data_IF_960852889923
#
_entry.id   IF_960852889923
#
_cell.length_a   1.000
_cell.length_b   1.000
_cell.length_c   1.000
_cell.angle_alpha   90.00
_cell.angle_beta   90.00
_cell.angle_gamma   90.00
#
_symmetry.space_group_name_H-M   'P 1'
#
loop_
_entity.id
_entity.type
_entity.pdbx_description
1 polymer ?
2 non-polymer ?
3 non-polymer ?
4 non-polymer ?
5 water ?
#
# COMPACT_ATOMS: atom_id res chain seq x y z
N UNK A 11 -21.12 -3.39 2.81
CA UNK A 11 -20.91 -1.92 2.80
C UNK A 11 -21.40 -1.21 4.07
N UNK A 12 -22.53 -1.63 4.62
CA UNK A 12 -22.89 -1.08 5.91
C UNK A 12 -21.78 -1.37 6.90
N UNK A 13 -21.19 -2.57 6.80
CA UNK A 13 -20.09 -2.90 7.69
C UNK A 13 -18.85 -2.12 7.31
N UNK A 14 -18.59 -1.99 6.00
CA UNK A 14 -17.27 -1.53 5.58
C UNK A 14 -17.14 -0.02 5.54
N UNK A 15 -18.21 0.69 5.17
CA UNK A 15 -18.10 2.12 4.90
C UNK A 15 -17.53 2.92 6.06
N UNK A 16 -17.89 2.68 7.33
CA UNK A 16 -17.28 3.48 8.39
C UNK A 16 -15.78 3.28 8.43
N UNK A 17 -15.30 2.07 8.10
CA UNK A 17 -13.87 1.83 8.11
C UNK A 17 -13.15 2.48 6.94
N UNK A 18 -13.72 2.37 5.74
CA UNK A 18 -13.15 3.09 4.59
C UNK A 18 -13.00 4.57 4.92
N UNK A 19 -14.00 5.14 5.59
CA UNK A 19 -13.86 6.57 5.84
C UNK A 19 -12.70 6.88 6.78
N UNK A 20 -12.17 5.90 7.50
CA UNK A 20 -11.00 6.12 8.34
C UNK A 20 -9.71 5.62 7.71
N UNK A 21 -9.72 5.21 6.45
CA UNK A 21 -8.51 4.81 5.75
C UNK A 21 -8.24 3.31 5.76
N UNK A 22 -9.16 2.48 6.27
CA UNK A 22 -9.00 1.02 6.14
C UNK A 22 -9.32 0.62 4.73
N UNK A 23 -8.83 -0.56 4.33
CA UNK A 23 -9.24 -1.10 3.03
C UNK A 23 -9.38 -2.62 3.14
N UNK A 24 -10.09 -3.18 2.17
CA UNK A 24 -10.67 -4.52 2.24
C UNK A 24 -9.94 -5.46 1.29
N UNK A 25 -9.49 -6.60 1.82
CA UNK A 25 -8.93 -7.66 1.01
C UNK A 25 -9.43 -9.00 1.57
N UNK A 26 -10.11 -9.82 0.76
CA UNK A 26 -10.59 -11.17 1.13
C UNK A 26 -11.17 -11.24 2.55
N UNK A 27 -12.24 -10.49 2.80
CA UNK A 27 -12.98 -10.64 4.07
C UNK A 27 -12.24 -10.12 5.29
N UNK A 28 -11.10 -9.45 5.13
CA UNK A 28 -10.56 -8.63 6.22
C UNK A 28 -10.49 -7.17 5.81
N UNK A 29 -10.42 -6.31 6.82
CA UNK A 29 -9.99 -4.94 6.66
C UNK A 29 -8.59 -4.79 7.20
N UNK A 30 -7.83 -3.88 6.58
CA UNK A 30 -6.42 -3.66 6.85
C UNK A 30 -6.20 -2.18 7.02
N UNK A 31 -5.26 -1.81 7.90
CA UNK A 31 -4.88 -0.42 8.19
C UNK A 31 -3.37 -0.34 8.17
N UNK A 32 -2.80 0.57 7.38
CA UNK A 32 -1.36 0.80 7.40
C UNK A 32 -1.12 2.08 8.19
N UNK A 33 -0.20 2.04 9.19
CA UNK A 33 0.02 3.20 10.04
C UNK A 33 0.68 4.35 9.26
N UNK A 34 0.51 5.56 9.79
CA UNK A 34 1.27 6.70 9.27
C UNK A 34 2.46 7.08 10.16
N UNK A 35 2.78 6.28 11.18
CA UNK A 35 3.97 6.49 12.00
C UNK A 35 4.62 5.15 12.20
N UNK A 36 5.89 5.18 12.57
CA UNK A 36 6.56 3.95 12.99
C UNK A 36 6.40 3.79 14.48
N UNK A 37 6.55 2.56 14.95
CA UNK A 37 6.57 2.36 16.40
C UNK A 37 7.19 1.01 16.75
N UNK A 38 7.43 0.81 18.06
CA UNK A 38 7.92 -0.49 18.51
C UNK A 38 6.85 -1.53 18.23
N UNK A 39 7.22 -2.81 18.32
CA UNK A 39 6.26 -3.82 17.96
C UNK A 39 5.09 -3.80 18.92
N UNK A 40 5.41 -3.64 20.19
CA UNK A 40 4.40 -3.62 21.23
C UNK A 40 3.47 -2.40 21.13
N UNK A 41 4.00 -1.22 20.89
CA UNK A 41 3.08 -0.07 20.76
C UNK A 41 2.33 -0.09 19.42
N UNK A 42 2.92 -0.70 18.39
CA UNK A 42 2.16 -0.90 17.16
C UNK A 42 0.96 -1.74 17.44
N UNK A 43 1.20 -2.89 18.07
CA UNK A 43 0.10 -3.77 18.43
C UNK A 43 -0.96 -3.04 19.27
N UNK A 44 -0.52 -2.27 20.29
CA UNK A 44 -1.48 -1.52 21.12
C UNK A 44 -2.39 -0.63 20.29
N UNK A 45 -1.86 0.03 19.25
CA UNK A 45 -2.76 0.83 18.40
C UNK A 45 -3.82 -0.07 17.76
N UNK A 46 -3.41 -1.23 17.24
CA UNK A 46 -4.36 -2.08 16.55
C UNK A 46 -5.41 -2.60 17.52
N UNK A 47 -4.96 -2.95 18.72
CA UNK A 47 -5.89 -3.43 19.74
C UNK A 47 -6.93 -2.37 20.05
N UNK A 48 -6.50 -1.11 20.15
CA UNK A 48 -7.41 0.00 20.48
C UNK A 48 -8.47 0.20 19.42
N UNK A 49 -8.18 -0.18 18.18
CA UNK A 49 -9.12 -0.15 17.07
C UNK A 49 -10.00 -1.40 16.99
N UNK A 50 -9.97 -2.26 18.00
CA UNK A 50 -10.73 -3.50 17.91
C UNK A 50 -10.15 -4.46 16.90
N UNK A 51 -8.83 -4.52 16.80
CA UNK A 51 -8.19 -5.34 15.79
C UNK A 51 -6.93 -5.94 16.40
N UNK A 52 -5.96 -6.25 15.54
CA UNK A 52 -4.66 -6.72 16.00
C UNK A 52 -3.71 -6.51 14.84
N UNK A 53 -2.45 -6.78 15.09
CA UNK A 53 -1.49 -6.82 13.99
C UNK A 53 -1.85 -7.93 13.01
N UNK A 54 -1.44 -7.77 11.77
CA UNK A 54 -1.90 -8.65 10.71
C UNK A 54 -1.38 -10.10 10.90
N UNK A 55 -2.24 -11.06 10.59
CA UNK A 55 -1.93 -12.50 10.70
C UNK A 55 -1.94 -13.06 9.27
N UNK A 56 -0.86 -13.67 8.81
CA UNK A 56 -0.79 -14.10 7.40
C UNK A 56 -1.29 -15.53 7.32
N UNK A 57 -2.43 -15.74 6.60
CA UNK A 57 -3.10 -17.06 6.61
C UNK A 57 -3.03 -17.77 5.25
N UNK A 58 -2.48 -17.15 4.24
CA UNK A 58 -2.44 -17.78 2.92
C UNK A 58 -1.35 -17.14 2.07
N UNK A 59 -0.98 -17.85 1.00
CA UNK A 59 0.02 -17.32 0.09
C UNK A 59 -0.45 -16.02 -0.53
N UNK A 60 -1.73 -15.91 -0.80
CA UNK A 60 -2.25 -14.71 -1.41
C UNK A 60 -2.18 -13.53 -0.45
N UNK A 61 -2.49 -13.77 0.82
CA UNK A 61 -2.37 -12.68 1.79
C UNK A 61 -0.91 -12.23 1.95
N UNK A 62 0.03 -13.18 1.92
CA UNK A 62 1.45 -12.84 1.92
C UNK A 62 1.81 -11.99 0.69
N UNK A 63 1.29 -12.36 -0.49
CA UNK A 63 1.62 -11.58 -1.68
C UNK A 63 1.08 -10.17 -1.56
N UNK A 64 -0.14 -10.05 -1.07
CA UNK A 64 -0.79 -8.77 -0.81
C UNK A 64 0.07 -7.93 0.12
N UNK A 65 0.57 -8.54 1.19
CA UNK A 65 1.45 -7.86 2.16
C UNK A 65 2.73 -7.36 1.50
N UNK A 66 3.35 -8.24 0.69
CA UNK A 66 4.67 -7.96 0.10
C UNK A 66 4.59 -6.81 -0.91
N UNK A 67 3.46 -6.70 -1.59
CA UNK A 67 3.34 -5.76 -2.70
C UNK A 67 3.23 -4.31 -2.22
N UNK A 68 3.07 -4.05 -0.89
CA UNK A 68 3.08 -2.69 -0.37
C UNK A 68 4.49 -2.13 -0.34
N UNK A 69 5.50 -2.99 -0.54
CA UNK A 69 6.89 -2.53 -0.72
C UNK A 69 7.28 -1.63 0.45
N UNK A 70 6.96 -2.13 1.64
CA UNK A 70 6.99 -1.35 2.86
C UNK A 70 7.44 -2.27 3.99
N UNK A 71 8.39 -1.83 4.79
CA UNK A 71 8.76 -2.68 5.94
C UNK A 71 7.65 -2.53 7.00
N UNK A 72 7.05 -3.66 7.39
CA UNK A 72 5.89 -3.63 8.25
C UNK A 72 6.05 -4.62 9.41
N UNK A 73 5.74 -4.19 10.64
CA UNK A 73 5.52 -5.17 11.72
C UNK A 73 4.28 -5.99 11.38
N UNK A 74 4.34 -7.30 11.61
CA UNK A 74 3.15 -8.14 11.52
C UNK A 74 2.99 -8.90 12.83
N UNK A 75 1.83 -9.56 12.98
CA UNK A 75 1.44 -10.05 14.29
C UNK A 75 1.98 -11.44 14.60
N UNK A 76 3.30 -11.59 14.54
CA UNK A 76 3.95 -12.87 14.84
C UNK A 76 5.07 -12.59 15.81
N UNK A 77 5.16 -13.40 16.89
CA UNK A 77 6.22 -13.08 17.85
C UNK A 77 6.73 -14.40 18.44
N UNK A 78 7.97 -14.39 18.86
CA UNK A 78 8.61 -15.60 19.39
C UNK A 78 7.99 -15.96 20.73
N UNK A 79 7.89 -17.25 21.03
CA UNK A 79 7.55 -17.72 22.37
C UNK A 79 8.82 -17.68 23.23
N UNK A 80 8.92 -16.68 24.11
CA UNK A 80 10.09 -16.47 24.96
C UNK A 80 11.32 -16.42 24.08
N UNK A 81 12.33 -17.23 24.35
CA UNK A 81 13.50 -17.32 23.50
C UNK A 81 13.58 -18.69 22.82
N UNK A 82 12.42 -19.35 22.63
CA UNK A 82 12.43 -20.74 22.21
C UNK A 82 12.63 -20.95 20.73
N UNK A 83 12.65 -19.89 19.91
CA UNK A 83 12.74 -20.02 18.45
C UNK A 83 11.58 -20.83 17.94
N UNK A 84 10.44 -20.69 18.62
CA UNK A 84 9.18 -21.09 18.00
C UNK A 84 8.27 -19.85 18.01
N UNK A 85 7.21 -19.89 17.21
CA UNK A 85 6.50 -18.63 16.88
C UNK A 85 5.00 -18.80 17.04
N UNK A 86 4.33 -17.77 17.59
CA UNK A 86 2.90 -17.80 17.75
C UNK A 86 2.32 -16.52 17.14
N UNK A 87 1.20 -16.63 16.40
CA UNK A 87 0.53 -15.41 15.93
C UNK A 87 -0.18 -14.71 17.09
N UNK A 88 -0.57 -13.44 16.92
CA UNK A 88 -1.18 -12.69 18.03
C UNK A 88 -2.53 -13.24 18.47
N UNK A 89 -3.18 -14.06 17.62
CA UNK A 89 -4.41 -14.71 18.04
C UNK A 89 -4.16 -16.00 18.83
N UNK A 90 -2.89 -16.37 19.02
CA UNK A 90 -2.51 -17.54 19.80
C UNK A 90 -2.21 -18.76 18.93
N UNK A 91 -2.43 -18.69 17.65
CA UNK A 91 -2.25 -19.91 16.84
C UNK A 91 -0.76 -20.12 16.57
N UNK A 92 -0.27 -21.35 16.54
CA UNK A 92 1.17 -21.54 16.24
C UNK A 92 1.45 -21.27 14.77
N UNK A 93 2.70 -20.92 14.47
CA UNK A 93 3.14 -20.78 13.09
C UNK A 93 3.02 -22.10 12.32
N UNK A 94 2.28 -22.09 11.19
CA UNK A 94 2.36 -23.27 10.35
C UNK A 94 3.06 -22.91 9.03
N UNK A 95 2.36 -22.40 8.00
CA UNK A 95 3.06 -21.97 6.78
C UNK A 95 3.76 -20.65 7.02
N UNK A 96 4.99 -20.55 6.56
CA UNK A 96 5.87 -19.42 6.85
C UNK A 96 6.47 -18.84 5.57
N UNK A 97 6.90 -17.57 5.66
CA UNK A 97 7.50 -16.89 4.50
C UNK A 97 8.77 -16.16 4.94
N UNK A 98 9.62 -16.85 5.69
CA UNK A 98 10.84 -16.21 6.15
C UNK A 98 11.68 -15.88 4.95
N UNK A 99 12.28 -14.68 4.95
CA UNK A 99 13.24 -14.40 3.91
C UNK A 99 14.48 -15.27 4.12
N UNK A 100 15.29 -15.38 3.09
CA UNK A 100 16.43 -16.30 3.15
C UNK A 100 17.37 -16.00 4.33
N UNK A 101 17.74 -17.03 5.09
CA UNK A 101 18.64 -16.78 6.19
C UNK A 101 17.95 -16.45 7.50
N UNK A 102 16.62 -16.31 7.48
CA UNK A 102 15.87 -15.92 8.70
C UNK A 102 14.99 -17.08 9.16
N UNK A 103 14.63 -17.10 10.44
CA UNK A 103 14.99 -16.13 11.51
C UNK A 103 16.39 -16.43 12.04
N UNK A 104 17.09 -15.41 12.55
CA UNK A 104 18.51 -15.65 12.83
C UNK A 104 19.07 -15.01 14.10
N UNK A 105 18.28 -14.28 14.93
CA UNK A 105 18.84 -13.62 16.13
C UNK A 105 20.17 -12.94 15.77
N UNK A 106 20.12 -12.14 14.70
CA UNK A 106 21.29 -11.51 14.06
C UNK A 106 22.28 -10.95 15.07
N UNK A 107 23.56 -11.28 14.86
CA UNK A 107 24.64 -10.73 15.69
C UNK A 107 24.43 -11.02 17.17
N UNK A 108 23.66 -12.07 17.51
CA UNK A 108 23.41 -12.45 18.91
C UNK A 108 22.41 -11.58 19.67
N UNK A 109 21.67 -10.73 18.96
CA UNK A 109 20.62 -9.91 19.56
C UNK A 109 19.32 -10.69 19.68
N UNK A 110 18.51 -10.29 20.63
CA UNK A 110 17.22 -10.91 20.84
C UNK A 110 16.21 -10.42 19.82
N UNK A 111 15.98 -11.21 18.79
CA UNK A 111 15.08 -10.77 17.72
C UNK A 111 13.77 -11.52 17.83
N UNK A 112 12.86 -10.99 18.67
CA UNK A 112 11.66 -11.75 19.07
C UNK A 112 10.41 -11.40 18.29
N UNK A 113 10.46 -10.36 17.46
CA UNK A 113 9.27 -9.83 16.81
C UNK A 113 9.46 -9.90 15.32
N UNK A 114 8.37 -10.03 14.55
CA UNK A 114 8.56 -10.32 13.12
C UNK A 114 8.13 -9.13 12.28
N UNK A 115 8.99 -8.72 11.34
CA UNK A 115 8.61 -7.75 10.33
C UNK A 115 8.59 -8.38 8.94
N UNK A 116 7.83 -7.79 8.07
CA UNK A 116 7.95 -8.01 6.62
C UNK A 116 8.97 -6.99 6.12
N UNK A 117 9.99 -7.45 5.43
CA UNK A 117 11.04 -6.54 5.00
C UNK A 117 10.75 -6.09 3.58
N UNK A 118 11.37 -4.96 3.23
CA UNK A 118 11.30 -4.39 1.88
C UNK A 118 12.74 -4.15 1.45
N UNK A 119 13.37 -5.13 0.81
CA UNK A 119 14.77 -4.99 0.48
C UNK A 119 15.02 -5.48 -0.93
N UNK A 120 16.04 -4.90 -1.56
CA UNK A 120 16.47 -5.38 -2.86
C UNK A 120 17.06 -6.77 -2.70
N UNK A 121 16.52 -7.73 -3.45
CA UNK A 121 17.01 -9.13 -3.45
C UNK A 121 16.80 -9.84 -2.11
N UNK A 122 15.89 -9.35 -1.25
CA UNK A 122 15.56 -10.05 0.00
C UNK A 122 14.18 -9.58 0.42
N UNK A 123 13.16 -10.42 0.18
CA UNK A 123 11.81 -10.10 0.65
C UNK A 123 11.25 -11.28 1.46
N UNK A 124 10.25 -10.99 2.30
CA UNK A 124 9.72 -11.97 3.22
C UNK A 124 10.00 -11.53 4.64
N UNK A 125 9.78 -12.45 5.58
CA UNK A 125 9.79 -12.05 6.98
C UNK A 125 11.20 -12.07 7.56
N UNK A 126 11.37 -11.30 8.64
CA UNK A 126 12.66 -11.17 9.31
C UNK A 126 12.36 -11.05 10.80
N UNK A 127 13.07 -11.82 11.63
CA UNK A 127 12.98 -11.53 13.06
C UNK A 127 13.83 -10.30 13.40
N UNK A 128 13.27 -9.44 14.26
CA UNK A 128 13.90 -8.15 14.63
C UNK A 128 13.68 -7.85 16.11
N UNK A 129 14.61 -7.06 16.69
CA UNK A 129 14.42 -6.55 18.07
C UNK A 129 13.05 -5.86 18.20
N UNK A 130 12.29 -6.25 19.23
CA UNK A 130 10.91 -5.70 19.33
C UNK A 130 10.91 -4.22 19.62
N UNK A 131 11.99 -3.70 20.18
CA UNK A 131 12.03 -2.27 20.55
C UNK A 131 12.49 -1.39 19.40
N UNK A 132 12.83 -1.96 18.24
CA UNK A 132 13.05 -1.16 17.04
C UNK A 132 11.71 -0.69 16.47
N UNK A 133 11.74 0.30 15.55
CA UNK A 133 10.47 0.86 15.08
C UNK A 133 10.22 0.59 13.60
N UNK A 134 8.97 0.32 13.26
CA UNK A 134 8.58 0.13 11.86
C UNK A 134 7.16 0.67 11.74
N UNK A 135 6.78 1.04 10.51
CA UNK A 135 5.37 1.10 10.19
C UNK A 135 4.74 -0.25 10.49
N UNK A 136 3.41 -0.28 10.64
CA UNK A 136 2.75 -1.51 11.05
C UNK A 136 1.42 -1.59 10.33
N UNK A 137 0.88 -2.83 10.22
CA UNK A 137 -0.38 -3.12 9.53
C UNK A 137 -1.31 -3.82 10.52
N UNK A 138 -2.50 -3.23 10.73
CA UNK A 138 -3.55 -3.87 11.53
C UNK A 138 -4.41 -4.67 10.58
N UNK A 139 -5.08 -5.72 11.09
CA UNK A 139 -6.04 -6.52 10.32
C UNK A 139 -7.24 -6.79 11.24
N UNK A 140 -8.45 -6.65 10.69
CA UNK A 140 -9.69 -6.97 11.40
C UNK A 140 -10.46 -7.90 10.48
N UNK A 141 -10.75 -9.15 10.92
CA UNK A 141 -11.62 -10.01 10.13
C UNK A 141 -13.04 -9.50 10.21
N UNK A 142 -13.70 -9.33 9.07
CA UNK A 142 -15.05 -8.81 9.07
C UNK A 142 -16.02 -9.94 8.83
N UNK A 143 -15.76 -10.76 7.76
CA UNK A 143 -16.62 -11.92 7.59
C UNK A 143 -15.84 -13.21 7.80
N UNK A 144 -16.49 -14.27 8.26
CA UNK A 144 -15.73 -15.53 8.48
C UNK A 144 -15.44 -16.30 7.20
N UNK B 11 -20.06 -9.29 -3.35
CA UNK B 11 -18.62 -9.45 -3.20
C UNK B 11 -17.97 -10.60 -3.94
N UNK B 12 -18.71 -11.64 -4.31
CA UNK B 12 -18.08 -12.75 -5.03
C UNK B 12 -17.30 -12.29 -6.24
N UNK B 13 -17.76 -11.23 -6.94
CA UNK B 13 -17.04 -10.81 -8.15
C UNK B 13 -15.68 -10.17 -7.82
N UNK B 14 -15.43 -9.75 -6.56
CA UNK B 14 -14.09 -9.26 -6.22
C UNK B 14 -13.07 -10.38 -6.10
N UNK B 15 -13.51 -11.61 -5.79
CA UNK B 15 -12.53 -12.65 -5.49
C UNK B 15 -11.53 -12.90 -6.60
N UNK B 16 -11.89 -12.94 -7.89
CA UNK B 16 -10.85 -13.16 -8.88
C UNK B 16 -9.82 -12.04 -8.85
N UNK B 17 -10.26 -10.83 -8.56
CA UNK B 17 -9.33 -9.71 -8.49
C UNK B 17 -8.45 -9.83 -7.26
N UNK B 18 -9.06 -10.13 -6.10
CA UNK B 18 -8.26 -10.39 -4.87
C UNK B 18 -7.21 -11.48 -5.10
N UNK B 19 -7.58 -12.55 -5.80
CA UNK B 19 -6.58 -13.58 -6.04
C UNK B 19 -5.40 -13.07 -6.90
N UNK B 20 -5.55 -11.94 -7.60
CA UNK B 20 -4.46 -11.34 -8.34
C UNK B 20 -3.82 -10.16 -7.62
N UNK B 21 -4.21 -9.88 -6.37
CA UNK B 21 -3.54 -8.86 -5.61
C UNK B 21 -4.24 -7.50 -5.62
N UNK B 22 -5.39 -7.39 -6.25
CA UNK B 22 -6.18 -6.15 -6.16
C UNK B 22 -6.80 -6.05 -4.80
N UNK B 23 -7.13 -4.82 -4.40
CA UNK B 23 -7.82 -4.66 -3.11
C UNK B 23 -8.88 -3.58 -3.21
N UNK B 24 -9.78 -3.57 -2.25
CA UNK B 24 -11.07 -2.87 -2.37
C UNK B 24 -11.14 -1.67 -1.42
N UNK B 25 -11.48 -0.51 -1.97
CA UNK B 25 -11.64 0.68 -1.14
C UNK B 25 -12.84 1.44 -1.71
N UNK B 26 -13.86 1.66 -0.88
CA UNK B 26 -15.06 2.40 -1.29
C UNK B 26 -15.64 1.65 -2.48
N UNK B 27 -15.83 2.26 -3.61
CA UNK B 27 -16.52 1.53 -4.65
C UNK B 27 -15.58 0.95 -5.69
N UNK B 28 -14.27 0.98 -5.45
CA UNK B 28 -13.32 0.59 -6.46
C UNK B 28 -12.39 -0.54 -6.00
N UNK B 29 -11.83 -1.21 -6.97
CA UNK B 29 -10.64 -2.03 -6.73
C UNK B 29 -9.38 -1.28 -7.21
N UNK B 30 -8.26 -1.52 -6.50
CA UNK B 30 -6.99 -0.86 -6.80
C UNK B 30 -5.91 -1.94 -6.95
N UNK B 31 -4.91 -1.63 -7.77
CA UNK B 31 -3.80 -2.51 -8.09
C UNK B 31 -2.56 -1.64 -7.99
N UNK B 32 -1.57 -2.06 -7.20
CA UNK B 32 -0.28 -1.40 -7.15
C UNK B 32 0.70 -2.27 -7.92
N UNK B 33 1.39 -1.69 -8.94
CA UNK B 33 2.30 -2.48 -9.78
C UNK B 33 3.48 -3.07 -8.98
N UNK B 34 4.05 -4.15 -9.53
CA UNK B 34 5.30 -4.62 -8.93
C UNK B 34 6.50 -4.19 -9.75
N UNK B 35 6.29 -3.41 -10.83
CA UNK B 35 7.39 -2.86 -11.60
C UNK B 35 7.16 -1.37 -11.83
N UNK B 36 8.23 -0.67 -12.20
CA UNK B 36 8.10 0.73 -12.60
C UNK B 36 7.90 0.77 -14.11
N UNK B 37 7.24 1.82 -14.56
CA UNK B 37 7.18 2.00 -16.00
C UNK B 37 6.91 3.45 -16.35
N UNK B 38 6.94 3.73 -17.67
CA UNK B 38 6.56 5.07 -18.14
C UNK B 38 5.10 5.29 -17.85
N UNK B 39 4.69 6.56 -17.83
CA UNK B 39 3.29 6.82 -17.56
C UNK B 39 2.42 6.10 -18.59
N UNK B 40 2.85 6.14 -19.87
CA UNK B 40 2.00 5.58 -20.91
C UNK B 40 1.97 4.05 -20.84
N UNK B 41 3.10 3.42 -20.54
CA UNK B 41 3.00 1.96 -20.46
C UNK B 41 2.30 1.52 -19.16
N UNK B 42 2.41 2.31 -18.08
CA UNK B 42 1.60 2.04 -16.89
C UNK B 42 0.14 2.06 -17.27
N UNK B 43 -0.28 3.11 -17.98
CA UNK B 43 -1.69 3.21 -18.39
C UNK B 43 -2.12 2.00 -19.22
N UNK B 44 -1.27 1.58 -20.17
CA UNK B 44 -1.60 0.43 -21.01
C UNK B 44 -1.85 -0.81 -20.18
N UNK B 45 -1.03 -1.05 -19.14
CA UNK B 45 -1.29 -2.22 -18.29
C UNK B 45 -2.68 -2.12 -17.66
N UNK B 46 -3.03 -0.95 -17.10
CA UNK B 46 -4.31 -0.83 -16.42
C UNK B 46 -5.44 -1.03 -17.41
N UNK B 47 -5.34 -0.43 -18.61
CA UNK B 47 -6.40 -0.61 -19.62
C UNK B 47 -6.60 -2.10 -19.92
N UNK B 48 -5.50 -2.83 -20.08
CA UNK B 48 -5.64 -4.22 -20.48
C UNK B 48 -6.17 -5.11 -19.37
N UNK B 49 -6.27 -4.61 -18.15
CA UNK B 49 -6.98 -5.29 -17.07
C UNK B 49 -8.42 -4.81 -16.95
N UNK B 50 -8.86 -3.98 -17.89
CA UNK B 50 -10.22 -3.50 -17.82
C UNK B 50 -10.39 -2.34 -16.89
N UNK B 51 -9.30 -1.63 -16.61
CA UNK B 51 -9.29 -0.58 -15.62
C UNK B 51 -8.61 0.63 -16.29
N UNK B 52 -8.13 1.53 -15.47
CA UNK B 52 -7.33 2.67 -15.94
C UNK B 52 -6.46 3.12 -14.78
N UNK B 53 -5.61 4.12 -15.02
CA UNK B 53 -4.86 4.64 -13.91
C UNK B 53 -5.82 5.30 -12.86
N UNK B 54 -5.34 5.40 -11.63
CA UNK B 54 -6.24 5.87 -10.55
C UNK B 54 -6.70 7.31 -10.76
N UNK B 55 -7.97 7.58 -10.41
CA UNK B 55 -8.60 8.90 -10.52
C UNK B 55 -8.95 9.31 -9.10
N UNK B 56 -8.46 10.45 -8.66
CA UNK B 56 -8.66 10.84 -7.25
C UNK B 56 -9.93 11.73 -7.22
N UNK B 57 -10.99 11.22 -6.57
CA UNK B 57 -12.31 11.89 -6.59
C UNK B 57 -12.72 12.50 -5.26
N UNK B 58 -11.98 12.26 -4.19
CA UNK B 58 -12.31 12.86 -2.91
C UNK B 58 -11.07 12.99 -2.04
N UNK B 59 -11.19 13.81 -1.00
CA UNK B 59 -10.12 13.91 -0.01
C UNK B 59 -9.81 12.55 0.59
N UNK B 60 -10.82 11.72 0.83
CA UNK B 60 -10.55 10.42 1.48
C UNK B 60 -9.75 9.53 0.55
N UNK B 61 -10.06 9.59 -0.73
CA UNK B 61 -9.31 8.77 -1.68
C UNK B 61 -7.87 9.27 -1.82
N UNK B 62 -7.66 10.61 -1.80
CA UNK B 62 -6.29 11.15 -1.76
C UNK B 62 -5.53 10.68 -0.52
N UNK B 63 -6.20 10.65 0.64
CA UNK B 63 -5.52 10.20 1.84
C UNK B 63 -5.16 8.74 1.76
N UNK B 64 -6.08 7.91 1.23
CA UNK B 64 -5.85 6.50 0.95
C UNK B 64 -4.60 6.35 0.09
N UNK B 65 -4.50 7.16 -0.97
CA UNK B 65 -3.37 7.12 -1.89
C UNK B 65 -2.07 7.52 -1.19
N UNK B 66 -2.10 8.62 -0.43
CA UNK B 66 -0.92 9.13 0.24
C UNK B 66 -0.36 8.12 1.26
N UNK B 67 -1.23 7.35 1.87
CA UNK B 67 -0.81 6.51 2.99
C UNK B 67 -0.01 5.29 2.54
N UNK B 68 0.05 5.00 1.21
CA UNK B 68 0.89 3.90 0.76
C UNK B 68 2.36 4.28 0.77
N UNK B 69 2.66 5.59 0.95
CA UNK B 69 4.04 6.09 1.14
C UNK B 69 4.90 5.64 -0.03
N UNK B 70 4.36 5.81 -1.22
CA UNK B 70 4.92 5.25 -2.43
C UNK B 70 4.76 6.29 -3.53
N UNK B 71 5.81 6.49 -4.31
CA UNK B 71 5.66 7.35 -5.49
C UNK B 71 4.93 6.54 -6.56
N UNK B 72 3.77 7.03 -6.99
CA UNK B 72 2.89 6.34 -7.91
C UNK B 72 2.46 7.24 -9.06
N UNK B 73 2.52 6.76 -10.31
CA UNK B 73 1.79 7.43 -11.38
C UNK B 73 0.30 7.35 -11.07
N UNK B 74 -0.44 8.43 -11.33
CA UNK B 74 -1.89 8.38 -11.24
C UNK B 74 -2.44 8.91 -12.55
N UNK B 75 -3.77 8.80 -12.70
CA UNK B 75 -4.35 9.00 -14.04
C UNK B 75 -4.74 10.42 -14.32
N UNK B 76 -3.78 11.35 -14.20
CA UNK B 76 -3.99 12.77 -14.50
C UNK B 76 -2.90 13.18 -15.45
N UNK B 77 -3.29 13.92 -16.51
CA UNK B 77 -2.33 14.24 -17.57
C UNK B 77 -2.67 15.61 -18.16
N UNK B 78 -1.64 16.35 -18.54
CA UNK B 78 -1.87 17.73 -19.03
C UNK B 78 -2.55 17.66 -20.39
N UNK B 79 -3.37 18.68 -20.73
CA UNK B 79 -3.89 18.82 -22.09
C UNK B 79 -2.80 19.52 -22.91
N UNK B 80 -2.07 18.76 -23.72
CA UNK B 80 -0.98 19.27 -24.59
C UNK B 80 0.04 19.97 -23.69
N UNK B 81 0.37 21.23 -23.96
CA UNK B 81 1.26 22.04 -23.14
C UNK B 81 0.50 23.15 -22.44
N UNK B 82 -0.81 22.98 -22.25
CA UNK B 82 -1.65 24.10 -21.82
C UNK B 82 -1.68 24.33 -20.32
N UNK B 83 -1.07 23.48 -19.49
CA UNK B 83 -1.10 23.66 -18.04
C UNK B 83 -2.52 23.63 -17.55
N UNK B 84 -3.37 22.85 -18.24
CA UNK B 84 -4.67 22.45 -17.69
C UNK B 84 -4.64 20.93 -17.69
N UNK B 85 -5.54 20.31 -16.91
CA UNK B 85 -5.35 18.89 -16.56
C UNK B 85 -6.67 18.15 -16.69
N UNK B 86 -6.61 16.89 -17.13
CA UNK B 86 -7.78 16.06 -17.35
C UNK B 86 -7.48 14.67 -16.80
N UNK B 87 -8.44 14.07 -16.08
CA UNK B 87 -8.26 12.69 -15.65
C UNK B 87 -8.45 11.77 -16.85
N UNK B 88 -7.95 10.52 -16.71
CA UNK B 88 -7.93 9.60 -17.84
C UNK B 88 -9.36 9.24 -18.26
N UNK B 89 -10.37 9.48 -17.39
CA UNK B 89 -11.76 9.22 -17.78
C UNK B 89 -12.39 10.36 -18.56
N UNK B 90 -11.65 11.45 -18.74
CA UNK B 90 -12.10 12.60 -19.50
C UNK B 90 -12.53 13.77 -18.64
N UNK B 91 -12.66 13.60 -17.32
CA UNK B 91 -13.16 14.73 -16.52
C UNK B 91 -12.07 15.79 -16.30
N UNK B 92 -12.40 17.07 -16.41
CA UNK B 92 -11.42 18.10 -16.06
C UNK B 92 -11.08 18.03 -14.58
N UNK B 93 -9.85 18.43 -14.26
CA UNK B 93 -9.43 18.57 -12.87
C UNK B 93 -10.35 19.55 -12.13
N UNK B 94 -10.85 19.14 -10.96
CA UNK B 94 -11.51 20.13 -10.13
C UNK B 94 -10.77 20.28 -8.81
N UNK B 95 -11.05 19.43 -7.82
CA UNK B 95 -10.31 19.47 -6.56
C UNK B 95 -8.91 18.89 -6.80
N UNK B 96 -7.87 19.53 -6.27
CA UNK B 96 -6.50 19.11 -6.59
C UNK B 96 -5.65 19.03 -5.32
N UNK B 97 -4.56 18.25 -5.38
CA UNK B 97 -3.71 18.02 -4.23
C UNK B 97 -2.24 18.17 -4.62
N UNK B 98 -1.91 19.25 -5.34
CA UNK B 98 -0.53 19.47 -5.77
C UNK B 98 0.37 19.67 -4.55
N UNK B 99 1.54 19.06 -4.57
CA UNK B 99 2.48 19.36 -3.50
C UNK B 99 2.97 20.80 -3.66
N UNK B 100 3.57 21.33 -2.61
CA UNK B 100 3.90 22.75 -2.63
C UNK B 100 4.82 23.08 -3.80
N UNK B 101 4.45 24.10 -4.59
CA UNK B 101 5.26 24.54 -5.71
C UNK B 101 4.94 23.85 -7.03
N UNK B 102 4.06 22.82 -7.01
CA UNK B 102 3.67 22.11 -8.22
C UNK B 102 2.30 22.57 -8.72
N UNK B 103 2.01 22.37 -10.02
CA UNK B 103 2.90 21.81 -11.07
C UNK B 103 3.87 22.91 -11.56
N UNK B 104 5.02 22.54 -12.10
CA UNK B 104 6.04 23.56 -12.33
C UNK B 104 6.90 23.44 -13.59
N UNK B 105 6.74 22.39 -14.44
CA UNK B 105 7.61 22.17 -15.61
C UNK B 105 9.07 22.41 -15.21
N UNK B 106 9.48 21.72 -14.14
CA UNK B 106 10.79 21.84 -13.52
C UNK B 106 11.92 21.93 -14.53
N UNK B 107 12.81 22.90 -14.33
CA UNK B 107 13.96 23.14 -15.22
C UNK B 107 13.53 23.26 -16.69
N UNK B 108 12.32 23.72 -16.96
CA UNK B 108 11.96 23.83 -18.37
C UNK B 108 11.65 22.52 -19.10
N UNK B 109 11.62 21.38 -18.38
CA UNK B 109 11.23 20.08 -18.98
C UNK B 109 9.72 20.01 -19.14
N UNK B 110 9.25 19.28 -20.17
CA UNK B 110 7.81 19.05 -20.38
C UNK B 110 7.33 18.05 -19.35
N UNK B 111 6.75 18.52 -18.28
CA UNK B 111 6.26 17.62 -17.24
C UNK B 111 4.73 17.49 -17.40
N UNK B 112 4.30 16.56 -18.26
CA UNK B 112 2.89 16.48 -18.63
C UNK B 112 2.11 15.42 -17.88
N UNK B 113 2.76 14.56 -17.12
CA UNK B 113 2.09 13.46 -16.44
C UNK B 113 2.19 13.63 -14.92
N UNK B 114 1.23 13.06 -14.17
CA UNK B 114 1.16 13.37 -12.73
C UNK B 114 1.53 12.16 -11.88
N UNK B 115 2.41 12.37 -10.91
CA UNK B 115 2.67 11.33 -9.90
C UNK B 115 2.27 11.84 -8.53
N UNK B 116 1.93 10.91 -7.65
CA UNK B 116 1.88 11.16 -6.21
C UNK B 116 3.28 10.96 -5.64
N UNK B 117 3.84 11.98 -5.00
CA UNK B 117 5.23 11.83 -4.52
C UNK B 117 5.26 11.45 -3.08
N UNK B 118 6.32 10.77 -2.71
CA UNK B 118 6.56 10.33 -1.34
C UNK B 118 7.92 10.90 -0.93
N UNK B 119 7.93 12.12 -0.39
CA UNK B 119 9.19 12.78 -0.05
C UNK B 119 9.06 13.48 1.29
N UNK B 120 10.20 13.86 1.84
CA UNK B 120 10.21 14.51 3.15
C UNK B 120 9.87 15.99 2.99
N UNK B 121 8.89 16.44 3.79
CA UNK B 121 8.38 17.81 3.78
C UNK B 121 7.78 18.21 2.44
N UNK B 122 7.42 17.24 1.60
CA UNK B 122 6.82 17.51 0.28
C UNK B 122 5.95 16.30 -0.06
N UNK B 123 4.65 16.41 0.17
CA UNK B 123 3.75 15.32 -0.18
C UNK B 123 2.57 15.82 -1.02
N UNK B 124 2.13 14.97 -1.95
CA UNK B 124 1.06 15.38 -2.84
C UNK B 124 1.48 15.11 -4.24
N UNK B 125 0.79 15.76 -5.18
CA UNK B 125 1.04 15.49 -6.59
C UNK B 125 2.18 16.32 -7.13
N UNK B 126 2.76 15.80 -8.22
CA UNK B 126 3.86 16.47 -8.86
C UNK B 126 3.75 16.19 -10.34
N UNK B 127 3.87 17.23 -11.20
CA UNK B 127 4.01 16.94 -12.63
C UNK B 127 5.45 16.50 -12.95
N UNK B 128 5.58 15.53 -13.86
CA UNK B 128 6.84 14.85 -14.15
C UNK B 128 6.88 14.48 -15.62
N UNK B 129 8.08 14.40 -16.22
CA UNK B 129 8.24 13.93 -17.59
C UNK B 129 7.60 12.55 -17.75
N UNK B 130 6.71 12.36 -18.72
CA UNK B 130 5.91 11.13 -18.80
C UNK B 130 6.80 9.93 -19.10
N UNK B 131 7.93 10.13 -19.77
CA UNK B 131 8.85 9.04 -20.09
C UNK B 131 9.67 8.56 -18.92
N UNK B 132 9.60 9.21 -17.76
CA UNK B 132 10.29 8.69 -16.57
C UNK B 132 9.48 7.52 -16.03
N UNK B 133 10.05 6.77 -15.08
CA UNK B 133 9.41 5.53 -14.62
C UNK B 133 9.05 5.58 -13.15
N UNK B 134 7.89 5.03 -12.80
CA UNK B 134 7.41 4.97 -11.42
C UNK B 134 6.60 3.70 -11.32
N UNK B 135 6.46 3.16 -10.11
CA UNK B 135 5.30 2.30 -9.81
C UNK B 135 4.02 3.05 -10.14
N UNK B 136 2.96 2.27 -10.40
CA UNK B 136 1.69 2.88 -10.80
C UNK B 136 0.53 2.17 -10.12
N UNK B 137 -0.57 2.91 -9.99
CA UNK B 137 -1.77 2.40 -9.34
C UNK B 137 -2.91 2.40 -10.36
N UNK B 138 -3.52 1.24 -10.54
CA UNK B 138 -4.72 1.15 -11.37
C UNK B 138 -5.95 1.30 -10.49
N UNK B 139 -7.06 1.78 -11.05
CA UNK B 139 -8.34 1.77 -10.31
C UNK B 139 -9.40 1.24 -11.24
N UNK B 140 -10.29 0.40 -10.72
CA UNK B 140 -11.42 -0.13 -11.48
C UNK B 140 -12.68 0.04 -10.66
N UNK B 141 -13.62 0.82 -11.17
CA UNK B 141 -14.88 0.95 -10.49
C UNK B 141 -15.64 -0.39 -10.61
N UNK B 142 -16.08 -0.90 -9.47
CA UNK B 142 -16.82 -2.13 -9.47
C UNK B 142 -18.27 -1.90 -9.07
N UNK B 143 -18.49 -1.08 -8.06
CA UNK B 143 -19.84 -0.90 -7.61
C UNK B 143 -20.34 0.49 -7.99
N UNK B 144 -21.59 0.58 -8.45
CA UNK B 144 -22.11 1.86 -8.96
C UNK B 144 -22.38 2.87 -7.83
X LIG C 1 20.08 -7.43 8.78
X LIG C 1 19.89 -9.01 8.92
X LIG C 1 18.58 -9.35 9.74
X LIG C 1 18.60 -8.51 11.08
X LIG C 1 18.64 -7.01 10.64
X LIG C 1 18.48 -6.10 11.81
X LIG C 1 19.08 -7.03 7.91
X LIG C 1 19.69 -9.55 7.64
X LIG C 1 18.59 -10.69 10.07
X LIG C 1 17.45 -8.86 11.87
X LIG C 1 19.83 -6.72 9.98
X LIG C 1 19.03 -4.86 11.41
X LIG D 1 18.47 -6.96 10.74
X LIG D 1 18.53 -8.48 11.08
X LIG D 1 18.49 -9.31 9.76
X LIG D 1 19.72 -8.83 8.92
X LIG D 1 19.65 -9.49 7.52
X LIG D 1 19.70 -6.64 9.85
X LIG D 1 19.55 -5.29 9.43
X LIG D 1 18.56 -6.26 11.93
X LIG D 1 17.41 -8.84 11.87
X LIG D 1 18.61 -10.68 9.95
X LIG D 1 19.74 -7.43 8.68
X LIG D 1 20.95 -9.45 6.99
X LIG E 1 -5.20 -12.75 7.92
X LIG F 1 16.82 -11.33 11.76
X LIG G 1 12.03 17.89 -8.07
X LIG G 1 11.02 19.04 -8.34
X LIG G 1 9.76 18.49 -9.18
X LIG G 1 10.26 17.81 -10.47
X LIG G 1 11.19 16.64 -9.95
X LIG G 1 11.67 15.69 -11.04
X LIG G 1 11.37 17.00 -7.25
X LIG G 1 10.62 19.44 -7.07
X LIG G 1 9.00 19.60 -9.60
X LIG G 1 9.10 17.38 -11.25
X LIG G 1 12.28 17.16 -9.26
X LIG G 1 13.01 15.30 -10.73
X LIG H 1 11.03 16.47 -10.19
X LIG H 1 10.22 17.75 -10.57
X LIG H 1 9.72 18.40 -9.26
X LIG H 1 11.04 18.75 -8.45
X LIG H 1 10.68 19.38 -7.11
X LIG H 1 12.23 16.87 -9.25
X LIG H 1 12.81 15.66 -8.78
X LIG H 1 11.51 15.94 -11.37
X LIG H 1 9.08 17.38 -11.35
X LIG H 1 9.01 19.59 -9.48
X LIG H 1 11.83 17.62 -8.12
X LIG H 1 11.88 19.86 -6.61
X LIG I 1 -11.49 7.21 -7.91
X LIG J 1 7.18 19.06 -11.24
#
# INVERSE_FOLDING_TARGET
>A
MNGTAEERNKFDKLDPYFQQGWFHFQKSLYYISSVKNTWHLSREYCLQEGADLAIINSRAEQAFLENFKMTLWIGLMEQRSERTWRWVDGTPLTESYWSLGEPNNYEGRQEQCVEQIDREDKKGWNDLVCEFSNFYMCEKRIFP
>B
MNGTAEERNKFDKLDPYFQQGWFHFQKSLYYISSVKNTWHLSREYCLQEGADLAIINSRAEQAFLENFKMTLWIGLMEQRSERTWRWVDGTPLTESYWSLGEPNNYEGRQEQCVEQIDREDKKGWNDLVCEFSNFYMCEKRIFP
>C hetero
1 GLC C1 C2 C3 C4 C5 C6 O1 O2 O3 O4 O5 O6
>D hetero
1 BGC C2 C3 C4 C5 C6 C1 O1 O2 O3 O4 O5 O6
>E hetero
1 CA CA
>F hetero
1 CA CA
>G hetero
1 GLC C1 C2 C3 C4 C5 C6 O1 O2 O3 O4 O5 O6
>H hetero
1 BGC C2 C3 C4 C5 C6 C1 O1 O2 O3 O4 O5 O6
>I hetero
1 CA CA
>J hetero
1 CA CA
#
